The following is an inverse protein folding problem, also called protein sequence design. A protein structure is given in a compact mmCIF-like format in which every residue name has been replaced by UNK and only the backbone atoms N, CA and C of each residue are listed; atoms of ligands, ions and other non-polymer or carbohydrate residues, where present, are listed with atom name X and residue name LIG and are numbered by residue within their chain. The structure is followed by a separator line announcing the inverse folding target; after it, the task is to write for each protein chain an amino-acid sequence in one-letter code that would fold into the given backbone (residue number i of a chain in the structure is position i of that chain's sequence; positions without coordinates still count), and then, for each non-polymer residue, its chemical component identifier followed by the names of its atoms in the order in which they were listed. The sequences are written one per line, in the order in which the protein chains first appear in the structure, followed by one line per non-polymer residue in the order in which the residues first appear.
data_IF_735226847373
#
_entry.id   IF_735226847373
#
_cell.length_a   1.000
_cell.length_b   1.000
_cell.length_c   1.000
_cell.angle_alpha   90.00
_cell.angle_beta   90.00
_cell.angle_gamma   90.00
#
_symmetry.space_group_name_H-M   'P 1'
#
loop_
_entity.id
_entity.type
_entity.pdbx_description
1 polymer ?
#
# COMPACT_ATOMS: atom_id res chain seq x y z
N UNK A 1 2.15 -13.94 -9.56
CA UNK A 1 2.25 -15.16 -8.58
C UNK A 1 2.50 -14.83 -7.05
N UNK A 2 1.15 -15.04 -5.85
CA UNK A 2 1.07 -14.28 -5.04
C UNK A 2 2.24 -15.08 -3.92
N UNK A 3 2.56 -16.41 -4.35
CA UNK A 3 3.48 -16.99 -3.65
C UNK A 3 5.04 -16.08 -3.49
N UNK A 4 5.46 -15.66 -5.17
CA UNK A 4 6.98 -14.91 -4.81
C UNK A 4 6.67 -13.32 -4.34
N UNK A 5 5.49 -12.72 -4.15
CA UNK A 5 5.09 -11.67 -3.56
C UNK A 5 5.38 -11.53 -2.65
N UNK A 6 4.90 -13.03 -1.55
CA UNK A 6 4.97 -13.20 0.00
C UNK A 6 6.72 -13.30 0.23
N UNK A 7 7.12 -13.96 -0.66
CA UNK A 7 8.58 -13.89 -0.50
C UNK A 7 9.69 -12.89 -0.45
N UNK A 8 9.32 -11.85 -1.09
CA UNK A 8 9.47 -10.62 -1.53
C UNK A 8 9.54 -9.86 -0.50
N UNK A 9 7.96 -9.82 -0.21
CA UNK A 9 7.42 -9.54 0.83
C UNK A 9 8.39 -9.78 2.38
N UNK A 10 8.55 -10.62 2.60
CA UNK A 10 9.64 -11.31 3.75
C UNK A 10 10.83 -10.71 4.09
N UNK A 11 11.62 -10.80 2.84
CA UNK A 11 12.52 -10.06 2.05
C UNK A 11 12.93 -8.84 2.30
N UNK A 12 11.69 -7.87 1.97
CA UNK A 12 11.46 -6.39 2.15
C UNK A 12 11.47 -6.22 3.81
N UNK A 13 10.41 -6.72 4.42
CA UNK A 13 10.56 -6.57 5.87
C UNK A 13 11.77 -6.59 6.75
N UNK A 14 11.77 -7.77 6.55
CA UNK A 14 13.89 -7.85 7.24
C UNK A 14 14.27 -7.07 6.67
N UNK A 15 14.84 -6.40 5.21
CA UNK A 15 15.52 -5.22 5.34
C UNK A 15 15.54 -4.12 5.61
N UNK A 16 14.01 -3.43 5.94
CA UNK A 16 13.68 -2.78 6.75
C UNK A 16 13.95 -2.39 7.86
N UNK A 17 13.82 -3.44 8.76
CA UNK A 17 13.84 -3.92 9.95
C UNK A 17 15.49 -4.07 10.15
N UNK A 18 16.46 -4.38 9.81
CA UNK A 18 17.77 -4.44 9.80
C UNK A 18 18.15 -3.15 9.49
N UNK A 19 17.64 -2.31 8.66
CA UNK A 19 18.18 -1.09 8.83
C UNK A 19 17.90 -0.33 9.52
N UNK A 20 16.68 -0.33 10.27
CA UNK A 20 16.04 0.37 10.98
C UNK A 20 15.18 1.65 10.19
N UNK A 21 14.63 0.83 9.14
CA UNK A 21 14.07 2.32 8.26
C UNK A 21 12.71 2.13 8.70
N UNK A 22 12.29 2.29 9.56
CA UNK A 22 10.41 2.25 10.35
C UNK A 22 10.07 3.22 9.71
N UNK A 23 8.76 3.90 9.49
CA UNK A 23 7.75 4.86 9.40
C UNK A 23 7.10 5.21 10.43
N UNK A 24 7.55 5.92 11.53
CA UNK A 24 7.21 6.18 12.44
C UNK A 24 5.87 6.58 12.18
N UNK A 25 5.50 6.56 13.48
CA UNK A 25 3.20 6.36 13.74
C UNK A 25 2.66 5.86 12.15
N UNK A 26 3.26 5.18 11.84
CA UNK A 26 2.23 4.19 10.55
C UNK A 26 2.35 2.58 11.80
N UNK A 27 0.74 2.08 11.50
CA UNK A 27 0.09 1.15 12.23
C UNK A 27 -0.11 0.17 11.16
N UNK A 28 -0.78 1.17 10.02
CA UNK A 28 -1.69 -0.19 8.87
C UNK A 28 -0.22 -1.10 8.64
N UNK A 29 -0.77 -2.28 8.11
CA UNK A 29 0.11 -3.09 7.37
C UNK A 29 1.50 -3.84 7.87
N UNK A 30 1.90 -3.14 8.87
CA UNK A 30 2.84 -3.23 9.55
C UNK A 30 2.98 -4.68 10.90
N UNK A 31 3.99 -5.47 10.98
CA UNK A 31 3.96 -6.40 11.82
C UNK A 31 3.72 -5.65 13.11
N UNK A 32 3.33 -6.64 13.74
CA UNK A 32 3.49 -5.82 15.70
C UNK A 32 2.15 -4.92 16.02
N UNK A 33 1.98 -4.20 14.67
CA UNK A 33 0.94 -3.18 15.02
C UNK A 33 -0.46 -3.25 14.37
N UNK A 34 -1.20 -2.55 14.88
CA UNK A 34 -3.10 -2.46 14.72
C UNK A 34 -3.68 -1.39 15.16
N UNK A 35 -4.96 -1.66 14.87
CA UNK A 35 -5.73 0.26 14.99
C UNK A 35 -5.48 0.02 16.22
N UNK A 36 -5.63 -1.08 17.16
CA UNK A 36 -5.55 -0.60 18.32
C UNK A 36 -4.35 0.09 19.16
N UNK A 37 -3.36 -0.12 18.56
CA UNK A 37 -1.84 0.20 18.88
C UNK A 37 -2.09 1.76 18.86
N UNK A 38 -2.69 1.89 17.45
CA UNK A 38 -2.42 3.53 17.25
C UNK A 38 -3.59 4.07 17.96
N UNK A 39 -4.95 3.46 18.51
CA UNK A 39 -5.33 4.48 19.29
C UNK A 39 -4.67 4.51 20.74
N UNK A 40 -4.33 3.86 20.68
CA UNK A 40 -3.64 3.28 22.40
C UNK A 40 -2.67 4.54 22.72
N UNK A 41 -1.88 4.84 21.46
CA UNK A 41 -1.10 5.59 21.56
C UNK A 41 -1.07 6.93 20.94
N UNK A 42 -2.12 7.14 20.42
CA UNK A 42 -2.93 8.26 20.65
C UNK A 42 -3.71 9.11 21.70
N UNK A 43 -4.24 7.64 22.64
CA UNK A 43 -5.04 8.14 23.75
C UNK A 43 -3.97 8.56 24.48
N UNK A 44 -3.36 7.85 24.99
CA UNK A 44 -1.79 8.52 25.77
C UNK A 44 -0.89 9.79 25.58
N UNK A 45 -0.88 10.16 24.53
CA UNK A 45 -0.65 11.27 23.88
C UNK A 45 -1.89 12.45 24.20
N UNK A 46 -3.28 12.45 23.99
CA UNK A 46 -4.13 13.36 24.68
C UNK A 46 -4.16 13.34 26.21
N UNK A 47 -4.25 11.94 26.59
CA UNK A 47 -3.97 12.41 28.26
C UNK A 47 -3.05 13.14 28.67
N UNK A 48 -1.75 12.81 27.92
CA UNK A 48 -0.73 13.39 28.51
C UNK A 48 -0.84 15.21 28.32
N UNK A 49 -1.73 15.96 27.01
CA UNK A 49 -1.75 17.46 27.18
C UNK A 49 -2.57 18.04 27.71
N UNK A 50 -4.05 16.74 28.03
CA UNK A 50 -5.03 17.23 28.73
C UNK A 50 -4.04 17.91 30.08
N UNK A 51 -3.38 16.85 30.77
CA UNK A 51 -3.08 17.15 32.08
C UNK A 51 -2.03 17.72 32.31
N UNK A 52 -1.61 18.47 31.40
CA UNK A 52 -0.63 19.57 31.09
C UNK A 52 -1.21 21.00 30.96
N UNK A 53 -2.40 20.97 30.83
CA UNK A 53 -3.13 21.95 30.53
C UNK A 53 -3.86 22.46 28.96
N UNK A 54 -3.14 21.76 28.08
CA UNK A 54 -3.39 22.34 26.74
C UNK A 54 -4.40 21.59 26.02
N UNK A 55 -4.62 22.61 24.92
CA UNK A 55 -5.82 22.36 24.06
C UNK A 55 -5.09 20.88 22.72
N UNK A 56 -6.24 20.16 22.56
CA UNK A 56 -6.04 19.09 21.41
C UNK A 56 -6.70 19.40 20.46
N UNK A 57 -6.21 19.36 19.09
CA UNK A 57 -7.09 19.33 17.64
C UNK A 57 -6.90 18.16 17.29
N UNK A 58 -7.45 17.29 16.92
CA UNK A 58 -7.05 16.21 15.79
C UNK A 58 -7.66 16.65 14.64
N UNK A 59 -6.95 16.22 13.39
CA UNK A 59 -7.05 16.43 11.85
C UNK A 59 -7.43 14.85 11.23
N UNK A 60 -8.35 14.85 11.12
CA UNK A 60 -8.47 12.98 10.17
C UNK A 60 -8.93 13.38 9.06
N UNK A 61 -8.13 12.72 8.00
CA UNK A 61 -7.98 13.13 6.22
C UNK A 61 -8.23 10.82 5.40
N UNK A 62 -8.71 11.42 5.00
CA UNK A 62 -9.23 10.30 4.39
C UNK A 62 -8.75 10.18 2.78
N UNK A 63 -8.10 9.14 2.16
CA UNK A 63 -7.36 9.70 1.00
C UNK A 63 -8.13 8.47 -0.30
N UNK A 64 -9.08 9.63 -1.01
CA UNK A 64 -9.81 8.55 -1.81
C UNK A 64 -9.12 7.67 -2.94
N UNK A 65 -9.55 6.01 -2.87
CA UNK A 65 -8.75 5.61 -4.68
C UNK A 65 -7.22 5.20 -3.87
N UNK A 66 -7.00 5.09 -2.35
CA UNK A 66 -5.20 5.45 -2.04
C UNK A 66 -4.94 4.13 -2.78
N UNK A 67 -5.27 3.03 -2.55
CA UNK A 67 -4.49 2.09 -3.47
C UNK A 67 -4.04 2.34 -5.40
N UNK A 68 -5.63 2.85 -6.15
CA UNK A 68 -5.07 3.17 -6.97
C UNK A 68 -4.80 4.49 -7.53
N UNK A 69 -4.29 5.27 -6.28
CA UNK A 69 -4.20 6.54 -7.20
C UNK A 69 -2.36 6.70 -6.25
N UNK A 70 -1.48 5.81 -6.11
CA UNK A 70 0.09 5.54 -6.29
C UNK A 70 0.94 5.91 -7.65
N UNK A 71 1.72 7.10 -7.29
CA UNK A 71 1.98 6.99 -9.11
C UNK A 71 4.17 6.21 -8.84
N UNK A 72 3.80 5.05 -9.75
CA UNK A 72 4.77 3.96 -9.89
C UNK A 72 6.05 4.67 -9.58
N UNK A 73 6.60 5.71 -10.58
CA UNK A 73 7.76 6.13 -10.45
C UNK A 73 8.22 6.82 -9.06
N UNK A 74 7.09 7.58 -8.09
CA UNK A 74 7.45 7.64 -6.87
C UNK A 74 7.77 6.49 -6.27
N UNK A 75 6.83 5.28 -6.32
CA UNK A 75 7.21 4.53 -5.28
C UNK A 75 8.39 3.71 -5.70
N UNK A 76 8.85 3.61 -6.59
CA UNK A 76 10.65 3.33 -7.55
C UNK A 76 11.33 4.13 -6.35
N UNK A 77 11.31 5.22 -6.49
CA UNK A 77 12.17 6.04 -5.90
C UNK A 77 12.12 5.81 -4.35
N UNK A 78 10.99 6.15 -3.38
CA UNK A 78 10.99 5.79 -2.20
C UNK A 78 11.72 4.52 -1.76
N UNK A 79 11.22 3.61 -2.83
CA UNK A 79 12.45 1.82 -2.45
C UNK A 79 13.58 2.09 -3.04
N UNK A 80 14.32 2.90 -3.60
CA UNK A 80 15.59 3.16 -3.71
C UNK A 80 16.55 4.20 -2.90
N UNK A 81 15.27 5.04 -2.25
CA UNK A 81 15.57 5.89 -1.04
C UNK A 81 15.77 4.73 0.27
N UNK A 82 15.17 3.91 0.57
CA UNK A 82 15.40 2.50 1.13
C UNK A 82 16.55 1.69 1.28
N UNK A 83 17.43 1.85 0.05
CA UNK A 83 18.55 1.11 -0.29
C UNK A 83 17.94 0.05 -1.10
N UNK A 84 16.81 -0.15 -1.74
CA UNK A 84 16.63 -1.43 -2.72
C UNK A 84 17.47 -0.70 -4.13
N UNK A 85 17.82 -1.55 -4.40
CA UNK A 85 18.77 -1.61 -5.81
C UNK A 85 19.07 -2.51 -6.64
N UNK A 86 19.93 -2.07 -7.98
CA UNK A 86 19.78 -3.41 -8.60
C UNK A 86 19.03 -4.45 -9.02
N UNK A 87 18.91 -5.57 -9.08
CA UNK A 87 17.43 -6.72 -9.28
C UNK A 87 16.72 -6.81 -8.79
N UNK A 88 16.25 -6.17 -7.59
CA UNK A 88 15.40 -5.51 -6.92
C UNK A 88 14.47 -4.93 -6.99
N UNK A 89 15.48 -3.33 -7.03
CA UNK A 89 14.71 -2.55 -7.85
C UNK A 89 13.94 -2.60 -9.04
N UNK A 90 14.60 -3.51 -9.91
CA UNK A 90 14.59 -3.58 -11.59
C UNK A 90 13.08 -4.48 -11.39
N UNK A 91 12.84 -5.77 -10.45
CA UNK A 91 11.81 -6.76 -10.11
C UNK A 91 10.35 -5.58 -9.87
N UNK A 92 10.55 -4.61 -8.80
CA UNK A 92 9.44 -4.30 -8.16
C UNK A 92 9.54 -3.01 -9.40
N UNK A 93 10.37 -2.59 -10.63
CA UNK A 93 9.61 -1.76 -11.29
C UNK A 93 8.77 -2.88 -12.18
N UNK A 94 9.30 -3.99 -12.41
CA UNK A 94 8.93 -5.31 -13.93
C UNK A 94 7.41 -5.41 -12.75
N UNK A 95 6.97 -5.45 -11.50
CA UNK A 95 5.74 -5.94 -10.65
C UNK A 95 5.01 -4.44 -11.06
N UNK A 96 5.21 -3.11 -11.01
CA UNK A 96 4.18 -1.87 -11.57
C UNK A 96 4.16 -1.48 -12.69
N UNK A 97 5.13 -2.05 -13.68
CA UNK A 97 5.33 -1.05 -14.67
C UNK A 97 4.23 -1.88 -15.83
N UNK A 98 4.19 -1.78 -16.81
CA UNK A 98 3.88 -1.88 -18.11
C UNK A 98 2.38 -3.03 -17.68
N UNK A 99 1.44 -2.67 -16.69
CA UNK A 99 0.34 -3.51 -16.68
C UNK A 99 -0.52 -2.92 -17.20
N UNK A 100 -1.76 -3.99 -17.68
CA UNK A 100 -2.76 -3.46 -18.48
C UNK A 100 -4.14 -4.07 -17.62
N UNK A 101 -4.83 -3.44 -18.18
CA UNK A 101 -6.45 -3.87 -17.43
C UNK A 101 -7.33 -3.83 -18.32
N UNK A 102 -8.58 -4.64 -18.35
CA UNK A 102 -9.97 -4.48 -18.99
C UNK A 102 -10.85 -4.93 -17.38
N UNK A 103 -12.10 -4.19 -18.14
CA UNK A 103 -13.32 -4.59 -17.25
C UNK A 103 -14.13 -5.33 -17.69
N UNK A 104 -14.72 -6.42 -17.54
CA UNK A 104 -15.89 -7.63 -17.99
C UNK A 104 -16.54 -7.47 -16.36
N UNK A 105 -17.96 -7.07 -17.48
CA UNK A 105 -19.48 -7.23 -17.31
C UNK A 105 -19.82 -9.03 -17.77
N UNK A 106 -21.19 -9.52 -16.89
CA UNK A 106 -21.80 -10.17 -17.08
C UNK A 106 -22.88 -10.05 -17.49
N UNK A 107 -23.53 -10.08 -18.06
CA UNK A 107 -25.31 -9.63 -18.99
C UNK A 107 -25.62 -10.96 -18.83
N UNK A 108 -27.10 -10.41 -18.54
CA UNK A 108 -28.24 -11.96 -18.82
C UNK A 108 -28.99 -11.18 -19.66
N UNK A 109 -29.03 -11.25 -20.64
CA UNK A 109 -30.32 -11.18 -21.70
C UNK A 109 -31.08 -12.19 -22.18
N UNK A 110 -32.56 -12.58 -22.47
CA UNK A 110 -33.04 -13.45 -23.00
C UNK A 110 -32.67 -14.50 -22.23
N UNK A 111 -32.81 -14.59 -20.81
CA UNK A 111 -31.93 -16.03 -20.11
C UNK A 111 -30.63 -16.71 -21.02
N UNK A 112 -29.99 -15.96 -21.94
CA UNK A 112 -28.64 -15.86 -22.41
C UNK A 112 -27.61 -15.06 -21.71
N UNK A 113 -26.57 -16.08 -20.92
CA UNK A 113 -25.16 -15.35 -20.44
C UNK A 113 -24.35 -15.07 -21.09
N UNK A 114 -24.29 -13.53 -21.31
CA UNK A 114 -22.75 -13.05 -21.77
C UNK A 114 -21.85 -12.29 -21.03
N UNK A 115 -20.97 -12.48 -21.53
CA UNK A 115 -19.45 -10.92 -21.26
C UNK A 115 -19.07 -10.53 -22.03
N UNK A 116 -19.13 -9.16 -21.64
CA UNK A 116 -18.87 -7.93 -22.49
C UNK A 116 -17.45 -7.12 -21.94
N UNK A 117 -16.71 -7.48 -22.68
CA UNK A 117 -15.01 -6.70 -22.00
C UNK A 117 -15.28 -5.72 -22.79
N UNK A 118 -14.16 -4.43 -21.62
CA UNK A 118 -13.52 -3.27 -22.50
C UNK A 118 -12.27 -3.60 -23.60
N UNK A 119 -12.12 -2.20 -23.67
CA UNK A 119 -10.55 -2.54 -24.33
C UNK A 119 -9.75 -2.61 -23.63
N UNK A 120 -8.36 -3.02 -23.89
CA UNK A 120 -7.60 -2.82 -23.04
C UNK A 120 -6.72 -1.85 -23.03
N UNK A 121 -6.33 -1.73 -21.42
CA UNK A 121 -5.71 -0.01 -20.97
C UNK A 121 -5.12 0.16 -20.24
N UNK A 122 -3.78 0.72 -20.46
CA UNK A 122 -2.81 0.52 -19.65
C UNK A 122 -2.67 1.38 -18.02
N UNK A 123 -2.31 0.46 -17.16
CA UNK A 123 -2.20 0.85 -15.82
C UNK A 123 -1.06 1.89 -15.74
N UNK A 124 -1.32 3.27 -15.00
CA UNK A 124 -0.07 4.22 -14.79
C UNK A 124 -0.37 4.39 -13.50
N UNK A 125 -1.00 3.92 -12.92
CA UNK A 125 -0.92 4.32 -11.47
C UNK A 125 -1.72 2.96 -10.36
N UNK A 126 -1.09 3.48 -9.36
CA UNK A 126 -1.46 2.28 -8.37
C UNK A 126 -1.20 1.02 -8.07
N UNK A 127 -1.59 0.02 -7.24
CA UNK A 127 -0.69 -1.14 -6.78
C UNK A 127 -2.09 -1.94 -7.26
N UNK A 128 -1.90 -3.66 -7.51
CA UNK A 128 -2.96 -4.17 -7.74
C UNK A 128 -3.58 -4.60 -6.42
N UNK A 129 -5.20 -4.42 -6.41
CA UNK A 129 -5.99 -4.86 -5.41
C UNK A 129 -5.93 -6.09 -5.04
N UNK A 130 -5.79 -6.66 -3.88
CA UNK A 130 -5.55 -8.11 -3.00
C UNK A 130 -4.26 -8.50 -3.80
N UNK A 131 -3.37 -8.01 -4.27
CA UNK A 131 -1.96 -8.15 -3.84
C UNK A 131 -1.60 -7.87 -2.62
N UNK A 132 -0.77 -9.46 -2.50
CA UNK A 132 0.35 -9.07 -0.97
C UNK A 132 1.34 -8.45 -0.63
N UNK A 133 1.66 -7.47 -2.37
CA UNK A 133 2.73 -6.45 -1.40
C UNK A 133 1.78 -5.22 -1.67
N UNK A 134 1.19 -5.14 -2.40
CA UNK A 134 -0.06 -3.64 -2.14
C UNK A 134 -0.15 -2.63 -0.80
N UNK A 135 -0.49 -3.24 -0.23
CA UNK A 135 -0.75 -2.88 1.47
C UNK A 135 0.32 -2.56 2.09
N UNK A 136 1.69 -3.12 2.04
CA UNK A 136 3.00 -2.69 2.31
C UNK A 136 3.65 -1.63 1.53
N UNK A 137 3.57 -1.81 0.45
CA UNK A 137 4.02 -0.98 -0.87
C UNK A 137 3.18 0.93 -0.45
N UNK A 138 1.81 0.34 -0.37
CA UNK A 138 1.11 1.51 0.52
C UNK A 138 1.51 2.36 1.45
N UNK A 139 2.05 1.61 2.59
CA UNK A 139 2.12 1.87 3.95
C UNK A 139 3.45 2.78 3.57
N UNK A 140 4.67 2.20 3.32
CA UNK A 140 5.59 2.69 2.64
C UNK A 140 6.04 4.22 1.55
N UNK A 141 4.59 4.60 1.08
CA UNK A 141 4.43 5.88 0.07
C UNK A 141 3.97 7.03 1.15
#
# INVERSE_FOLDING_TARGET
SKVVERVVLSSLMNHLQINNLHIEGQHGFLPGRSTITALVEMVDFMIGEIDSGNTIISTHLDLSKAFDSLDHDLIIAKLEDFGITSTALSWFTSYLKDRTQVVEIKETTKNVNRSVRSTLQKVKRGVPQGSVLGPVLFALF
#
